data_IF_348208736995
#
_entry.id   IF_348208736995
#
_cell.length_a   1.000
_cell.length_b   1.000
_cell.length_c   1.000
_cell.angle_alpha   90.00
_cell.angle_beta   90.00
_cell.angle_gamma   90.00
#
_symmetry.space_group_name_H-M   'P 1'
#
loop_
_entity.id
_entity.type
_entity.pdbx_description
1 polymer ?
#
# COMPACT_ATOMS: atom_id res chain seq x y z
N UNK A 1 4.32 6.31 -19.47
CA UNK A 1 3.16 5.10 -19.60
C UNK A 1 2.86 4.30 -18.25
N UNK A 2 1.72 3.67 -17.63
CA UNK A 2 1.64 3.50 -15.91
C UNK A 2 2.13 1.78 -16.12
N UNK A 3 2.39 1.63 -14.98
CA UNK A 3 3.14 0.30 -14.87
C UNK A 3 3.11 -0.13 -13.07
N UNK A 4 2.76 -1.32 -12.75
CA UNK A 4 2.43 -1.78 -11.22
C UNK A 4 3.47 -2.72 -10.80
N UNK A 5 3.70 -2.86 -9.31
CA UNK A 5 4.76 -3.23 -8.80
C UNK A 5 3.47 -3.80 -7.15
N UNK A 6 3.63 -5.11 -6.25
CA UNK A 6 3.30 -5.08 -5.16
C UNK A 6 4.40 -5.50 -4.44
N UNK A 7 4.10 -5.54 -2.88
CA UNK A 7 5.39 -5.88 -2.08
C UNK A 7 4.05 -6.59 -0.89
N UNK A 8 4.50 -7.94 -1.02
CA UNK A 8 3.91 -8.76 -0.19
C UNK A 8 4.16 -8.77 1.54
N UNK A 9 5.88 -8.15 1.94
CA UNK A 9 5.87 -7.95 2.73
C UNK A 9 5.50 -6.69 3.64
N UNK A 10 5.21 -5.85 2.93
CA UNK A 10 4.28 -4.23 2.74
C UNK A 10 3.03 -4.29 3.06
N UNK A 11 2.60 -5.76 2.59
CA UNK A 11 1.19 -5.41 2.09
C UNK A 11 0.55 -3.78 1.53
N UNK A 12 1.71 -3.52 0.46
CA UNK A 12 1.63 -2.32 -0.38
C UNK A 12 1.23 -2.90 -2.26
N UNK A 13 0.37 -2.53 -2.66
CA UNK A 13 0.41 -2.26 -3.65
C UNK A 13 0.30 -1.08 -4.31
N UNK A 14 0.92 -0.71 -5.51
CA UNK A 14 1.29 0.66 -5.97
C UNK A 14 1.27 0.50 -7.87
N UNK A 15 1.22 1.86 -8.18
CA UNK A 15 1.59 2.17 -9.40
C UNK A 15 2.89 3.15 -9.39
N UNK A 16 3.59 3.09 -10.83
CA UNK A 16 4.71 3.58 -11.01
C UNK A 16 4.65 4.03 -12.31
N UNK A 17 5.57 5.66 -12.64
CA UNK A 17 5.65 5.35 -14.36
C UNK A 17 7.03 4.72 -15.00
N UNK A 18 6.76 4.41 -16.49
CA UNK A 18 8.26 4.60 -17.41
C UNK A 18 8.98 5.56 -17.41
N UNK A 19 8.59 6.92 -16.55
CA UNK A 19 9.39 7.98 -17.10
C UNK A 19 8.77 9.08 -16.53
N UNK A 20 9.45 9.96 -17.20
CA UNK A 20 8.41 11.51 -16.77
C UNK A 20 7.08 11.32 -17.21
N UNK A 21 6.41 12.33 -17.22
CA UNK A 21 4.98 12.63 -17.48
C UNK A 21 5.10 14.08 -17.97
N UNK A 22 3.66 14.29 -18.63
CA UNK A 22 3.45 15.75 -18.51
C UNK A 22 3.62 16.44 -17.56
N UNK A 23 3.09 16.61 -15.86
CA UNK A 23 2.98 16.93 -15.35
C UNK A 23 4.21 17.20 -14.16
N UNK A 24 4.59 16.23 -13.73
CA UNK A 24 5.98 16.10 -13.24
C UNK A 24 7.17 14.99 -13.47
N UNK A 25 8.50 15.59 -13.45
CA UNK A 25 9.50 15.12 -13.79
C UNK A 25 10.56 15.10 -12.52
N UNK A 26 10.62 13.79 -12.11
CA UNK A 26 10.37 12.66 -12.54
C UNK A 26 8.80 12.45 -11.73
N UNK A 27 8.18 11.23 -12.53
CA UNK A 27 6.89 10.93 -11.76
C UNK A 27 6.50 10.53 -10.86
N UNK A 28 5.58 10.59 -9.71
CA UNK A 28 5.34 9.66 -8.48
C UNK A 28 4.99 8.71 -8.52
N UNK A 29 5.15 7.84 -7.61
CA UNK A 29 4.51 6.65 -7.28
C UNK A 29 3.69 6.72 -6.38
N UNK A 30 2.75 6.06 -6.81
CA UNK A 30 1.23 5.80 -5.57
C UNK A 30 0.67 4.90 -5.72
N UNK A 31 0.59 4.65 -4.18
CA UNK A 31 -0.02 3.18 -3.77
C UNK A 31 -0.60 3.04 -2.59
N UNK A 32 -1.21 1.95 -2.67
CA UNK A 32 -2.04 1.67 -1.10
C UNK A 32 -1.54 0.36 -0.28
N UNK A 33 -1.93 0.76 1.11
CA UNK A 33 -1.50 -0.50 1.97
C UNK A 33 -2.90 -0.44 3.17
N UNK A 34 -2.62 -2.19 3.22
CA UNK A 34 -3.61 -2.36 4.43
C UNK A 34 -2.93 -2.20 5.74
N UNK A 35 -2.80 -0.72 6.24
CA UNK A 35 -2.45 -0.74 7.94
C UNK A 35 -2.92 -1.92 8.83
N UNK A 36 -4.03 -2.15 8.69
CA UNK A 36 -4.88 -2.78 9.25
C UNK A 36 -5.84 -3.71 8.28
N UNK A 37 -5.88 -4.80 8.18
CA UNK A 37 -6.82 -5.40 7.43
C UNK A 37 -7.93 -6.37 8.29
N UNK A 38 -8.88 -7.16 7.99
CA UNK A 38 -9.62 -7.39 8.48
C UNK A 38 -9.10 -8.92 9.04
N UNK A 39 -9.52 -9.22 10.41
CA UNK A 39 -9.24 -10.24 11.35
C UNK A 39 -10.05 -11.60 10.99
N UNK A 40 -9.22 -12.53 10.91
CA UNK A 40 -9.49 -13.86 11.26
C UNK A 40 -8.89 -15.09 12.08
N UNK A 41 -9.74 -16.00 12.17
CA UNK A 41 -9.50 -16.77 13.61
C UNK A 41 -8.34 -17.42 13.08
N UNK A 42 -7.06 -17.55 14.00
CA UNK A 42 -5.92 -17.70 14.42
C UNK A 42 -5.62 -18.15 15.71
N UNK A 43 -5.85 -19.18 16.24
CA UNK A 43 -5.34 -19.92 17.66
C UNK A 43 -3.93 -19.02 17.92
N UNK A 44 -4.15 -18.81 18.73
CA UNK A 44 -2.43 -18.59 19.39
C UNK A 44 -1.94 -17.19 18.82
N UNK A 45 -2.77 -16.27 18.06
CA UNK A 45 -2.45 -15.00 17.75
C UNK A 45 -3.09 -14.25 18.64
N UNK A 46 -2.48 -12.95 17.77
CA UNK A 46 -3.55 -11.65 18.59
C UNK A 46 -3.56 -10.55 17.22
N UNK A 47 -4.83 -10.37 17.41
CA UNK A 47 -5.30 -9.54 16.06
C UNK A 47 -5.14 -7.92 16.85
N UNK A 48 -5.35 -6.69 16.17
CA UNK A 48 -5.73 -5.51 16.68
C UNK A 48 -7.07 -5.18 15.69
N UNK A 49 -7.73 -4.50 16.55
CA UNK A 49 -8.75 -3.90 16.26
C UNK A 49 -9.54 -3.04 16.61
N UNK A 50 -9.58 -1.40 16.56
CA UNK A 50 -9.69 -0.20 17.23
C UNK A 50 -8.62 0.32 18.32
N UNK A 51 -7.79 -0.06 18.31
CA UNK A 51 -7.25 -0.51 19.20
C UNK A 51 -6.99 -1.58 20.77
N UNK A 52 -7.77 -2.64 20.28
CA UNK A 52 -8.72 -3.53 21.32
C UNK A 52 -7.44 -5.18 20.51
N UNK A 53 -7.02 -5.32 22.05
CA UNK A 53 -6.29 -6.82 21.00
C UNK A 53 -7.36 -8.14 21.31
N UNK A 54 -7.47 -9.06 20.19
CA UNK A 54 -8.06 -10.03 20.05
C UNK A 54 -7.39 -11.07 19.93
N UNK A 55 -7.44 -11.79 21.14
CA UNK A 55 -6.97 -12.99 21.15
C UNK A 55 -7.37 -13.97 20.41
N UNK A 56 -6.58 -15.26 19.79
CA UNK A 56 -6.71 -16.34 18.49
C UNK A 56 -7.12 -15.72 17.31
N UNK A 57 -7.07 -14.49 17.03
CA UNK A 57 -7.42 -13.61 15.61
C UNK A 57 -6.05 -13.38 15.22
N UNK A 58 -5.98 -12.83 14.10
CA UNK A 58 -4.66 -12.15 12.94
C UNK A 58 -5.40 -11.15 12.57
N UNK A 59 -4.66 -10.38 12.49
CA UNK A 59 -5.23 -9.28 11.29
C UNK A 59 -4.40 -9.60 9.87
N UNK A 60 -5.38 -10.04 8.56
CA UNK A 60 -4.92 -9.97 7.15
C UNK A 60 -4.06 -8.70 6.54
N UNK A 61 -3.13 -9.39 6.35
CA UNK A 61 -2.40 -7.96 5.15
C UNK A 61 -3.08 -8.18 3.91
N UNK A 62 -2.19 -7.39 2.72
CA UNK A 62 -2.41 -8.03 0.97
C UNK A 62 -2.64 -9.89 1.02
N UNK A 63 -3.66 -10.50 0.33
CA UNK A 63 -3.74 -11.73 0.41
C UNK A 63 -3.71 -12.07 -0.84
N UNK A 64 -4.21 -11.05 -2.33
CA UNK A 64 -4.12 -10.88 -3.12
C UNK A 64 -3.60 -9.27 -4.07
N UNK A 65 -3.06 -9.81 -5.12
CA UNK A 65 -3.03 -8.34 -5.97
C UNK A 65 -2.96 -8.68 -7.71
N UNK A 66 -3.67 -8.02 -8.50
CA UNK A 66 -3.87 -8.34 -9.60
C UNK A 66 -3.95 -7.36 -10.37
N UNK A 67 -3.41 -7.46 -11.72
CA UNK A 67 -3.54 -6.58 -12.38
C UNK A 67 -4.50 -6.69 -13.77
N UNK A 68 -5.35 -5.48 -14.39
CA UNK A 68 -5.60 -5.42 -15.41
C UNK A 68 -5.36 -4.07 -16.57
N UNK A 69 -5.33 -4.56 -17.64
CA UNK A 69 -4.83 -3.23 -19.02
C UNK A 69 -5.75 -3.53 -19.65
N UNK A 70 -6.19 -2.05 -19.97
CA UNK A 70 -7.16 -1.53 -21.12
C UNK A 70 -6.72 -2.11 -22.54
N UNK A 71 -7.77 -2.59 -23.15
CA UNK A 71 -7.64 -3.24 -24.68
C UNK A 71 -6.58 -4.46 -24.09
N UNK A 72 -5.69 -4.69 -23.15
CA UNK A 72 -4.83 -6.42 -23.04
C UNK A 72 -5.49 -7.33 -23.82
N UNK A 73 -4.68 -8.21 -23.28
CA UNK A 73 -5.61 -9.56 -23.74
C UNK A 73 -6.30 -10.10 -22.60
N UNK A 74 -7.31 -11.58 -23.54
CA UNK A 74 -8.40 -11.37 -22.40
C UNK A 74 -8.58 -12.09 -20.95
N UNK A 75 -6.94 -12.89 -20.73
CA UNK A 75 -6.77 -12.81 -19.15
C UNK A 75 -6.70 -11.55 -18.25
N UNK A 76 -6.11 -10.69 -19.33
CA UNK A 76 -5.37 -9.33 -18.49
C UNK A 76 -6.62 -8.00 -19.04
N UNK A 77 -7.90 -8.36 -19.49
CA UNK A 77 -8.53 -7.27 -19.81
C UNK A 77 -9.34 -6.82 -18.76
N UNK A 78 -9.89 -5.73 -19.06
CA UNK A 78 -10.95 -5.10 -17.85
C UNK A 78 -12.01 -5.90 -17.99
N UNK A 79 -12.75 -6.28 -16.43
CA UNK A 79 -13.44 -7.35 -16.31
C UNK A 79 -15.05 -6.82 -16.83
N UNK A 80 -15.13 -7.45 -17.51
CA UNK A 80 -17.29 -6.94 -18.09
C UNK A 80 -18.58 -7.34 -17.07
N UNK A 81 -17.91 -8.53 -15.94
CA UNK A 81 -19.13 -8.92 -15.65
C UNK A 81 -18.61 -9.32 -13.67
N UNK A 82 -19.29 -9.72 -12.65
CA UNK A 82 -19.10 -9.88 -11.50
C UNK A 82 -18.28 -11.37 -11.29
N UNK A 83 -18.32 -12.16 -12.10
CA UNK A 83 -17.31 -13.59 -12.38
C UNK A 83 -15.82 -13.15 -12.62
N UNK A 84 -15.77 -12.38 -13.36
CA UNK A 84 -14.42 -12.24 -13.73
C UNK A 84 -13.98 -11.12 -12.82
N UNK A 85 -14.55 -10.34 -12.18
CA UNK A 85 -14.21 -9.31 -11.11
C UNK A 85 -13.55 -10.03 -9.37
N UNK A 86 -14.23 -11.51 -9.70
CA UNK A 86 -14.66 -12.42 -9.14
C UNK A 86 -13.31 -13.43 -8.86
N UNK A 87 -12.57 -13.32 -10.17
CA UNK A 87 -11.66 -14.03 -10.40
C UNK A 87 -10.68 -13.09 -9.90
N UNK A 88 -10.41 -12.01 -10.48
CA UNK A 88 -8.92 -11.14 -10.03
C UNK A 88 -9.07 -11.04 -8.44
N UNK A 89 -10.06 -10.85 -7.69
CA UNK A 89 -10.46 -10.87 -6.63
C UNK A 89 -9.66 -11.65 -5.77
N UNK A 90 -9.97 -12.90 -6.36
CA UNK A 90 -9.41 -14.31 -5.97
C UNK A 90 -7.66 -14.57 -6.42
N UNK A 91 -7.08 -13.90 -6.95
CA UNK A 91 -5.73 -13.43 -7.64
C UNK A 91 -5.34 -14.69 -8.85
N UNK A 92 -6.96 -15.10 -9.24
CA UNK A 92 -6.60 -15.37 -10.38
C UNK A 92 -6.95 -14.30 -11.97
N UNK A 93 -6.58 -15.22 -12.93
CA UNK A 93 -6.38 -14.33 -14.19
C UNK A 93 -8.34 -13.83 -14.78
N UNK A 94 -8.60 -12.92 -15.38
CA UNK A 94 -9.90 -12.97 -16.10
C UNK A 94 -10.33 -14.07 -16.59
N UNK A 95 -9.98 -14.97 -16.68
CA UNK A 95 -10.43 -16.61 -17.40
C UNK A 95 -10.72 -17.82 -16.36
N UNK A 96 -10.15 -17.10 -15.21
CA UNK A 96 -10.07 -17.92 -14.02
C UNK A 96 -8.93 -18.74 -13.79
N UNK A 97 -8.12 -19.01 -14.70
CA UNK A 97 -7.18 -19.81 -14.51
C UNK A 97 -5.99 -18.83 -13.28
N UNK A 98 -5.26 -19.78 -12.80
CA UNK A 98 -4.01 -19.40 -12.26
C UNK A 98 -2.97 -18.62 -12.89
N UNK A 99 -2.57 -17.44 -12.18
CA UNK A 99 -1.48 -16.85 -12.63
C UNK A 99 -0.19 -17.05 -12.49
N UNK A 100 0.81 -16.95 -13.31
CA UNK A 100 2.19 -17.41 -13.15
C UNK A 100 2.92 -16.19 -12.99
N UNK A 101 4.08 -16.84 -12.08
CA UNK A 101 4.90 -15.72 -12.23
C UNK A 101 5.99 -15.62 -12.85
N UNK A 102 7.03 -14.78 -12.97
CA UNK A 102 8.04 -15.11 -14.03
C UNK A 102 9.28 -16.35 -13.58
N UNK A 103 9.23 -17.29 -12.64
CA UNK A 103 9.75 -18.36 -12.83
C UNK A 103 8.32 -19.46 -13.20
N UNK A 104 7.59 -19.13 -14.01
CA UNK A 104 6.11 -20.17 -13.81
C UNK A 104 5.47 -20.55 -12.61
N UNK A 105 5.78 -20.40 -11.61
CA UNK A 105 5.01 -20.81 -10.28
C UNK A 105 4.02 -20.51 -10.21
N UNK A 106 2.78 -20.74 -9.90
CA UNK A 106 1.44 -19.99 -9.18
C UNK A 106 1.77 -19.07 -8.36
N UNK A 107 0.77 -17.58 -8.86
CA UNK A 107 1.12 -16.60 -7.42
C UNK A 107 -0.30 -15.91 -7.27
N UNK A 108 -0.43 -15.39 -6.40
CA UNK A 108 -1.64 -14.90 -6.29
C UNK A 108 -1.50 -12.91 -6.43
N UNK A 109 -0.29 -13.21 -6.55
CA UNK A 109 0.33 -11.49 -6.59
C UNK A 109 1.06 -11.33 -7.99
N UNK A 110 0.71 -10.51 -8.89
CA UNK A 110 1.24 -10.29 -9.84
C UNK A 110 2.33 -9.02 -9.56
N UNK A 111 3.32 -8.86 -10.61
CA UNK A 111 4.58 -7.95 -10.56
C UNK A 111 5.20 -7.86 -8.49
N UNK A 112 5.25 -9.05 -7.66
CA UNK A 112 5.73 -8.75 -6.53
C UNK A 112 7.77 -8.74 -6.99
N UNK A 113 7.81 -7.44 -6.71
CA UNK A 113 9.34 -6.78 -7.13
C UNK A 113 9.94 -5.98 -6.57
N UNK A 114 11.39 -5.40 -6.70
CA UNK A 114 11.43 -4.25 -6.30
C UNK A 114 12.51 -3.43 -7.55
N UNK A 115 11.70 -2.70 -8.31
CA UNK A 115 11.97 -1.83 -9.71
C UNK A 115 13.47 -1.10 -9.64
N UNK A 116 13.74 -0.45 -8.43
CA UNK A 116 14.85 -0.09 -8.39
C UNK A 116 16.38 -1.02 -8.22
N UNK A 117 15.98 -2.18 -7.69
CA UNK A 117 16.96 -3.10 -7.29
C UNK A 117 16.66 -3.81 -8.70
N UNK A 118 16.26 -4.06 -9.55
CA UNK A 118 15.82 -4.98 -10.60
C UNK A 118 15.64 -6.20 -10.08
N UNK A 119 14.55 -6.55 -9.42
CA UNK A 119 14.77 -8.19 -8.61
C UNK A 119 13.63 -8.20 -8.84
N UNK A 120 12.69 -9.60 -8.78
CA UNK A 120 11.20 -9.92 -8.65
C UNK A 120 10.78 -10.08 -9.90
N UNK A 121 9.36 -10.16 -10.01
CA UNK A 121 8.51 -10.07 -11.27
C UNK A 121 8.40 -8.76 -11.96
N UNK A 122 9.04 -7.90 -12.72
CA UNK A 122 9.05 -6.52 -12.72
C UNK A 122 8.03 -6.25 -13.81
N UNK A 123 7.05 -5.48 -13.70
CA UNK A 123 6.26 -4.71 -14.84
C UNK A 123 6.80 -4.21 -15.77
N UNK A 124 6.33 -4.23 -16.88
CA UNK A 124 7.31 -3.78 -17.97
C UNK A 124 8.13 -4.67 -19.15
N UNK A 125 8.42 -5.79 -18.29
CA UNK A 125 9.38 -6.60 -19.04
C UNK A 125 8.41 -7.70 -20.07
N UNK A 126 7.50 -8.16 -19.24
CA UNK A 126 6.39 -9.50 -20.10
C UNK A 126 5.54 -8.44 -21.41
N UNK A 127 5.11 -7.02 -20.38
CA UNK A 127 4.18 -6.27 -20.74
C UNK A 127 4.48 -4.85 -20.87
N UNK A 128 4.07 -4.41 -21.84
CA UNK A 128 5.17 -3.23 -22.22
C UNK A 128 4.08 -2.09 -21.38
N UNK A 129 4.65 -1.15 -20.69
CA UNK A 129 3.89 0.07 -20.13
C UNK A 129 2.24 0.51 -20.87
N UNK A 130 1.16 0.54 -19.93
CA UNK A 130 0.26 0.98 -21.14
C UNK A 130 -0.93 1.37 -19.70
N UNK A 131 -1.97 1.87 -19.91
CA UNK A 131 -3.02 1.66 -18.77
C UNK A 131 -3.58 0.68 -17.76
N UNK A 132 -3.11 0.94 -16.97
CA UNK A 132 -3.02 -0.38 -15.58
C UNK A 132 -3.53 -0.07 -14.98
N UNK A 133 -4.61 -0.92 -14.54
CA UNK A 133 -5.44 -0.96 -13.21
C UNK A 133 -5.03 -1.82 -12.23
N UNK A 134 -5.31 -1.91 -11.65
CA UNK A 134 -4.75 -2.95 -9.75
C UNK A 134 -5.86 -3.17 -9.17
N UNK A 135 -5.84 -3.91 -8.69
CA UNK A 135 -6.80 -4.73 -7.47
C UNK A 135 -6.20 -4.94 -6.03
N UNK A 136 -5.90 -4.42 -5.08
CA UNK A 136 -5.44 -4.79 -3.75
C UNK A 136 -6.52 -5.73 -3.10
N UNK A 137 -6.65 -7.12 -2.94
CA UNK A 137 -7.36 -8.05 -1.42
C UNK A 137 -6.97 -8.23 -0.21
N UNK A 138 -7.80 -8.15 0.42
CA UNK A 138 -7.82 -8.96 1.68
C UNK A 138 -8.99 -9.72 2.23
N UNK A 139 -8.32 -11.12 2.39
CA UNK A 139 -8.85 -12.32 2.36
C UNK A 139 -9.01 -13.44 1.93
N UNK A 140 -9.72 -14.24 1.69
CA UNK A 140 -10.92 -14.23 2.40
C UNK A 140 -11.33 -14.35 4.03
N UNK A 141 -12.59 -13.67 4.44
CA UNK A 141 -12.83 -13.93 5.79
C UNK A 141 -14.53 -13.90 5.62
N UNK A 142 -14.70 -14.64 6.96
CA UNK A 142 -16.30 -14.31 7.29
C UNK A 142 -16.83 -13.43 7.80
N UNK A 143 -17.94 -12.58 7.88
CA UNK A 143 -18.71 -11.72 8.84
C UNK A 143 -19.56 -12.38 9.18
N UNK A 144 -19.87 -12.97 10.62
CA UNK A 144 -21.04 -13.25 11.74
C UNK A 144 -21.82 -12.19 11.34
N UNK A 145 -23.22 -12.66 11.56
CA UNK A 145 -23.98 -11.94 12.16
C UNK A 145 -23.59 -11.04 13.05
N UNK A 146 -24.03 -9.29 13.29
CA UNK A 146 -23.74 -8.12 14.29
C UNK A 146 -24.28 -8.59 15.94
N UNK A 147 -23.43 -9.13 16.99
CA UNK A 147 -23.93 -9.17 18.48
C UNK A 147 -23.93 -8.01 19.26
N UNK A 148 -24.40 -7.31 19.69
CA UNK A 148 -24.74 -6.19 20.48
C UNK A 148 -24.54 -6.82 21.74
N UNK A 149 -22.90 -6.67 22.46
CA UNK A 149 -22.65 -7.74 23.77
C UNK A 149 -22.78 -6.98 24.78
N UNK A 150 -23.29 -5.74 24.72
CA UNK A 150 -22.84 -4.78 25.84
C UNK A 150 -24.49 -3.60 25.68
N UNK A 151 -25.27 -3.75 24.86
CA UNK A 151 -26.60 -3.23 24.67
C UNK A 151 -26.88 -1.87 24.10
N UNK A 152 -25.72 -1.23 23.98
CA UNK A 152 -25.43 0.06 23.45
C UNK A 152 -25.95 0.46 21.97
N UNK A 153 -26.24 -0.82 20.95
CA UNK A 153 -26.66 -0.06 20.01
C UNK A 153 -25.88 0.09 19.27
N UNK A 154 -24.98 0.13 19.21
CA UNK A 154 -24.03 0.58 18.24
C UNK A 154 -22.64 -0.98 17.85
N UNK A 155 -22.37 -1.04 17.02
CA UNK A 155 -21.36 -1.99 16.87
C UNK A 155 -19.80 -1.78 17.31
N UNK A 156 -19.64 -2.49 18.54
CA UNK A 156 -18.19 -2.12 18.64
C UNK A 156 -17.12 -2.95 18.47
N UNK A 157 -15.95 -2.43 18.38
CA UNK A 157 -14.57 -3.62 17.97
C UNK A 157 -14.69 -4.53 19.29
N UNK A 158 -14.84 -5.92 18.22
CA UNK A 158 -14.36 -7.29 19.72
C UNK A 158 -15.54 -8.13 19.22
N UNK A 159 -16.58 -6.89 19.12
CA UNK A 159 -17.99 -7.84 18.89
C UNK A 159 -18.26 -8.76 17.74
N UNK A 160 -19.06 -9.58 17.70
CA UNK A 160 -19.06 -11.11 17.07
C UNK A 160 -19.58 -9.78 15.39
N UNK A 161 -19.40 -9.77 14.49
CA UNK A 161 -19.87 -9.77 13.29
C UNK A 161 -19.61 -7.98 13.01
N UNK A 162 -18.41 -7.33 13.53
CA UNK A 162 -17.72 -6.62 13.65
C UNK A 162 -16.19 -6.60 12.84
N UNK A 163 -15.66 -5.71 11.80
CA UNK A 163 -14.34 -5.93 11.72
C UNK A 163 -13.98 -4.39 11.22
N UNK A 164 -13.24 -4.26 11.42
CA UNK A 164 -12.05 -2.97 11.07
C UNK A 164 -11.08 -3.07 9.76
N UNK A 165 -11.34 -2.39 8.88
CA UNK A 165 -9.93 -2.04 7.99
C UNK A 165 -9.48 -0.71 8.17
N UNK A 166 -8.67 -0.71 8.12
CA UNK A 166 -7.42 0.63 8.01
C UNK A 166 -6.68 0.75 6.52
N UNK A 167 -7.01 1.38 5.59
CA UNK A 167 -6.36 1.23 4.35
C UNK A 167 -5.73 3.33 4.64
N UNK A 168 -4.09 2.99 3.85
CA UNK A 168 -3.52 4.29 3.28
C UNK A 168 -3.29 4.42 2.15
N UNK A 169 -3.06 5.43 1.69
CA UNK A 169 -3.01 5.92 0.29
C UNK A 169 -1.67 7.05 0.51
N UNK A 170 -0.71 6.68 -0.05
CA UNK A 170 0.48 7.47 -0.13
C UNK A 170 0.78 7.66 -1.29
N UNK A 171 1.66 8.73 -1.61
CA UNK A 171 1.91 9.39 -3.21
C UNK A 171 3.76 9.50 -2.31
N UNK A 172 4.33 9.00 -3.16
CA UNK A 172 6.18 9.41 -3.15
C UNK A 172 6.45 10.24 -4.34
N UNK A 173 7.72 10.84 -4.55
CA UNK A 173 8.35 11.45 -5.32
C UNK A 173 10.04 11.67 -4.96
N UNK A 174 10.47 11.00 -6.33
CA UNK A 174 11.97 10.74 -6.56
C UNK A 174 12.65 12.23 -6.66
N UNK A 175 13.30 12.72 -6.55
CA UNK A 175 14.21 13.50 -7.36
C UNK A 175 14.95 13.47 -8.52
N UNK A 176 15.18 11.60 -8.58
CA UNK A 176 16.34 11.15 -9.43
C UNK A 176 15.60 10.27 -10.51
N UNK A 177 14.69 9.53 -10.63
CA UNK A 177 13.79 9.35 -11.94
C UNK A 177 12.10 8.27 -11.34
N UNK A 178 11.89 8.29 -11.95
CA UNK A 178 10.43 7.52 -11.33
C UNK A 178 10.29 6.49 -10.84
N UNK A 179 11.44 5.67 -11.48
CA UNK A 179 11.80 4.27 -10.89
C UNK A 179 11.99 3.81 -9.31
N UNK A 180 13.31 5.40 -8.95
CA UNK A 180 13.27 5.69 -7.57
C UNK A 180 12.01 6.08 -6.93
N UNK A 181 10.77 6.86 -7.60
CA UNK A 181 9.50 7.22 -6.66
C UNK A 181 9.15 6.06 -6.27
N UNK A 182 9.22 4.60 -6.66
CA UNK A 182 8.76 3.51 -6.20
C UNK A 182 9.47 2.84 -4.83
N UNK A 183 10.42 2.92 -4.50
CA UNK A 183 11.55 3.27 -3.39
C UNK A 183 11.43 4.37 -2.33
N UNK A 184 11.04 5.73 -2.83
CA UNK A 184 10.70 6.40 -1.65
C UNK A 184 9.27 5.39 -1.49
N UNK A 185 8.08 5.38 -2.26
CA UNK A 185 6.78 4.79 -1.64
C UNK A 185 7.21 3.64 -0.84
N UNK A 186 7.62 2.56 -1.22
CA UNK A 186 7.91 1.76 -0.11
C UNK A 186 8.43 2.23 1.02
N UNK A 187 9.17 3.22 1.69
CA UNK A 187 9.97 4.13 2.46
C UNK A 187 8.57 4.69 3.50
N UNK A 188 8.03 5.54 3.01
CA UNK A 188 6.71 6.76 3.15
C UNK A 188 5.94 5.18 3.65
N UNK A 189 5.65 4.64 3.24
CA UNK A 189 4.57 3.12 3.46
C UNK A 189 5.25 2.70 5.16
N UNK A 190 6.65 2.13 5.16
CA UNK A 190 7.02 1.97 6.21
C UNK A 190 6.78 3.03 7.40
N UNK A 191 7.22 3.86 7.20
CA UNK A 191 6.77 5.17 8.67
C UNK A 191 5.88 5.26 8.58
N UNK A 192 4.24 5.15 7.40
CA UNK A 192 3.13 5.58 7.44
C UNK A 192 2.21 4.11 8.58
N UNK A 193 2.78 3.43 8.25
CA UNK A 193 2.69 1.70 9.26
C UNK A 193 3.18 2.15 10.41
N UNK A 194 4.92 2.74 10.56
CA UNK A 194 5.29 2.83 12.21
C UNK A 194 4.08 3.98 12.68
N UNK A 195 3.83 4.75 12.17
CA UNK A 195 3.46 5.84 13.07
C UNK A 195 1.62 5.34 13.12
N UNK A 196 1.10 4.44 12.38
CA UNK A 196 -0.62 4.00 12.55
C UNK A 196 -0.13 2.64 13.79
N UNK A 197 0.76 2.09 13.67
CA UNK A 197 1.40 0.94 14.90
C UNK A 197 1.58 1.36 16.23
N UNK A 198 1.85 2.77 16.61
CA UNK A 198 2.48 3.61 17.28
C UNK A 198 1.03 4.42 17.83
N UNK A 199 -0.35 3.93 17.50
CA UNK A 199 -1.17 5.20 17.39
C UNK A 199 -0.80 6.85 16.99
N UNK A 200 -0.51 7.14 16.23
CA UNK A 200 0.56 8.59 15.90
C UNK A 200 0.84 9.70 17.24
N UNK A 201 1.40 8.44 18.10
CA UNK A 201 2.07 8.82 19.11
C UNK A 201 3.26 9.56 18.70
N UNK A 202 3.62 10.08 17.78
CA UNK A 202 4.53 11.03 17.54
C UNK A 202 5.59 11.67 18.35
N UNK A 203 6.34 11.63 18.33
CA UNK A 203 7.56 12.82 19.04
C UNK A 203 7.09 14.16 18.84
N UNK A 204 6.78 15.17 19.44
CA UNK A 204 6.61 16.43 19.15
C UNK A 204 7.55 17.14 18.44
N UNK A 205 7.25 17.84 17.34
CA UNK A 205 7.84 18.44 15.91
C UNK A 205 8.80 19.38 16.97
N UNK A 206 10.09 19.53 16.19
CA UNK A 206 11.24 20.02 16.85
C UNK A 206 11.18 21.58 16.76
N UNK A 207 11.70 22.42 17.95
CA UNK A 207 11.00 23.73 17.80
C UNK A 207 11.71 24.33 16.70
N UNK A 208 10.84 25.50 16.28
CA UNK A 208 10.89 25.92 14.46
C UNK A 208 12.30 26.81 15.06
N UNK A 209 13.35 26.61 14.13
CA UNK A 209 14.74 27.05 14.33
C UNK A 209 14.64 28.81 14.46
N UNK A 210 15.29 29.43 15.44
CA UNK A 210 15.17 30.26 15.32
C UNK A 210 16.40 31.36 14.80
N UNK A 211 16.21 32.09 13.76
CA UNK A 211 17.29 32.59 12.95
C UNK A 211 17.59 34.31 13.11
N UNK A 212 18.61 34.49 13.84
CA UNK A 212 19.14 36.04 13.64
C UNK A 212 19.31 36.41 12.26
N UNK A 213 19.13 37.70 11.99
CA UNK A 213 19.40 38.57 11.07
C UNK A 213 20.11 39.53 11.11
N UNK A 214 22.01 39.64 10.65
CA UNK A 214 22.42 40.94 10.48
C UNK A 214 23.08 41.26 9.89
N UNK A 215 23.14 42.48 9.18
CA UNK A 215 23.73 43.19 8.44
C UNK A 215 24.56 43.56 8.68
N UNK A 216 26.02 43.17 7.84
CA UNK A 216 27.47 43.76 7.70
C UNK A 216 27.22 44.57 6.48
N UNK A 217 28.93 45.57 6.23
CA UNK A 217 28.72 45.93 4.95
C UNK A 217 29.57 44.88 3.81
N UNK A 218 28.67 44.57 2.97
CA UNK A 218 28.96 43.11 1.68
C UNK A 218 28.40 42.55 2.12
N UNK A 219 27.72 42.12 3.24
CA UNK A 219 26.87 40.40 3.65
C UNK A 219 26.07 40.61 4.82
N UNK A 220 25.32 39.44 4.22
CA UNK A 220 24.41 39.10 5.16
C UNK A 220 24.54 37.71 6.06
N UNK A 221 24.24 38.08 7.32
CA UNK A 221 24.67 37.21 8.90
C UNK A 221 23.61 36.60 8.83
N UNK A 222 23.90 34.90 8.85
CA UNK A 222 22.83 34.76 9.58
C UNK A 222 22.82 33.80 10.61
N UNK A 223 22.57 33.64 11.74
CA UNK A 223 22.47 32.71 12.66
C UNK A 223 21.22 32.43 13.08
N UNK A 224 21.33 31.08 13.77
CA UNK A 224 20.39 29.90 14.04
C UNK A 224 20.71 29.72 15.57
N UNK A 225 19.72 30.09 16.52
CA UNK A 225 20.12 29.24 17.88
C UNK A 225 19.76 28.05 18.10
N UNK A 226 20.78 27.45 19.33
CA UNK A 226 21.58 26.46 19.66
C UNK A 226 20.08 24.86 19.96
N UNK A 227 18.26 26.14 19.67
CA UNK A 227 17.35 24.99 19.62
C UNK A 227 17.32 24.60 18.25
N UNK A 228 17.87 24.64 17.41
CA UNK A 228 17.71 23.95 16.00
C UNK A 228 18.12 22.55 15.36
N UNK A 229 18.93 21.74 16.80
CA UNK A 229 19.13 20.11 16.66
C UNK A 229 17.75 19.49 17.08
#
# INVERSE_FOLDING_TARGET
>A
DDLVFCDTTLSLGAFWNDGDDLNYQPAPAVGADFFQGPIVPSPGDTANASGIKIPDFKNLGMTSFAKYINGGPVELSDPENAQEVYHFVRGLNGLGGDVLDNTGAPTKFVHISDPEAGTGWIDGVDDAPADRRMLMNSGPFTIEPWQDTNGNGLADPGEPGVQEIVAGWMIAQSILNSVNSATQLKRIDKIAQLAFDLNFALPPVPPIPEVSVSNQEGQVVLKWADNAE
#
